data_IF_519603362350
#
_entry.id   IF_519603362350
#
_cell.length_a   1.000
_cell.length_b   1.000
_cell.length_c   1.000
_cell.angle_alpha   90.00
_cell.angle_beta   90.00
_cell.angle_gamma   90.00
#
_symmetry.space_group_name_H-M   'P 1'
#
loop_
_entity.id
_entity.type
_entity.pdbx_description
1 polymer ?
#
# COMPACT_ATOMS: atom_id res chain seq x y z
N UNK A 1 8.13 -8.83 4.14
CA UNK A 1 7.71 -9.80 5.19
C UNK A 1 6.59 -10.43 5.28
N UNK A 2 6.45 -11.66 5.98
CA UNK A 2 5.37 -13.10 6.00
C UNK A 2 4.14 -12.56 6.21
N UNK A 3 3.77 -12.60 6.10
CA UNK A 3 2.01 -12.22 6.39
C UNK A 3 1.14 -13.22 6.44
N UNK A 4 -0.10 -13.91 6.73
CA UNK A 4 -0.68 -14.63 6.57
C UNK A 4 -2.23 -14.26 5.47
N UNK A 5 -2.40 -14.83 4.57
CA UNK A 5 -3.13 -14.01 3.38
C UNK A 5 -4.59 -13.28 4.16
N UNK A 6 -5.33 -13.92 5.03
CA UNK A 6 -6.38 -13.34 5.37
C UNK A 6 -5.93 -11.88 6.34
N UNK A 7 -4.84 -11.72 6.67
CA UNK A 7 -4.40 -10.04 6.98
C UNK A 7 -4.14 -9.14 5.94
N UNK A 8 -4.13 -9.73 4.60
CA UNK A 8 -3.80 -8.82 3.23
C UNK A 8 -5.38 -8.45 3.14
N UNK A 9 -5.46 -6.98 2.57
CA UNK A 9 -6.61 -6.48 2.44
C UNK A 9 -7.00 -6.36 1.07
N UNK A 10 -8.35 -6.43 0.74
CA UNK A 10 -8.18 -5.92 -0.53
C UNK A 10 -8.18 -4.57 -1.36
N UNK A 11 -7.28 -5.07 -2.04
CA UNK A 11 -7.07 -3.80 -3.17
C UNK A 11 -5.09 -4.15 -2.86
N UNK A 12 -4.89 -4.59 -1.41
CA UNK A 12 -3.24 -5.39 -1.75
C UNK A 12 -2.89 -6.05 -2.71
N UNK A 13 -1.48 -5.79 -2.37
CA UNK A 13 -0.52 -7.42 -3.28
C UNK A 13 0.27 -7.93 -2.72
N UNK A 14 0.39 -9.51 -3.07
CA UNK A 14 1.59 -10.19 -2.36
C UNK A 14 2.55 -10.88 -3.51
N UNK A 15 3.30 -11.35 -2.96
CA UNK A 15 4.37 -12.41 -4.24
C UNK A 15 4.33 -13.75 -3.54
N UNK A 16 4.01 -14.62 -4.36
CA UNK A 16 3.92 -16.49 -4.53
C UNK A 16 4.17 -16.59 -6.02
N UNK A 17 4.78 -17.64 -5.68
CA UNK A 17 5.05 -18.37 -7.21
C UNK A 17 6.06 -17.65 -8.09
N UNK A 18 6.52 -16.28 -8.21
CA UNK A 18 7.07 -15.86 -9.11
C UNK A 18 6.19 -14.41 -9.61
N UNK A 19 5.17 -14.68 -8.95
CA UNK A 19 3.92 -13.52 -9.49
C UNK A 19 3.83 -12.65 -8.52
N UNK A 20 3.53 -11.67 -8.80
CA UNK A 20 2.59 -10.55 -7.71
C UNK A 20 1.01 -10.51 -8.58
N UNK A 21 0.29 -10.61 -6.80
CA UNK A 21 -0.77 -11.19 -6.84
C UNK A 21 -1.84 -10.04 -6.36
N UNK A 22 -2.88 -9.29 -7.11
CA UNK A 22 -4.08 -8.56 -5.93
C UNK A 22 -5.18 -8.95 -5.25
N UNK A 23 -4.98 -8.84 -4.18
CA UNK A 23 -6.61 -9.32 -3.85
C UNK A 23 -7.30 -9.09 -3.75
N UNK A 24 -8.07 -9.51 -4.49
CA UNK A 24 -9.61 -9.23 -4.96
C UNK A 24 -11.25 -9.15 -3.63
N UNK A 25 -10.47 -10.01 -2.47
CA UNK A 25 -11.07 -10.15 -1.50
C UNK A 25 -11.76 -11.02 -0.97
N UNK A 26 -12.01 -11.56 0.02
CA UNK A 26 -12.15 -12.93 1.27
C UNK A 26 -13.70 -13.02 0.42
N UNK A 27 -13.82 -14.02 0.29
CA UNK A 27 -15.68 -14.91 0.34
C UNK A 27 -16.25 -15.50 1.51
N UNK A 28 -16.76 -14.80 2.01
CA UNK A 28 -17.21 -15.29 3.93
C UNK A 28 -18.12 -16.47 2.99
N UNK A 29 -17.50 -17.59 3.73
CA UNK A 29 -18.19 -18.66 3.91
C UNK A 29 -19.04 -18.93 4.38
N UNK A 30 -20.46 -18.97 4.31
CA UNK A 30 -21.89 -18.60 4.84
C UNK A 30 -22.24 -20.19 5.66
N UNK A 31 -21.28 -20.45 6.44
CA UNK A 31 -21.64 -21.61 6.64
C UNK A 31 -19.69 -22.24 7.47
N UNK A 32 -19.75 -22.38 8.69
CA UNK A 32 -18.44 -22.64 9.71
C UNK A 32 -17.77 -24.18 9.10
N UNK A 33 -17.98 -24.73 7.82
CA UNK A 33 -17.36 -26.13 7.01
C UNK A 33 -16.55 -25.46 5.90
N UNK A 34 -16.63 -24.06 5.35
CA UNK A 34 -15.33 -24.44 4.30
C UNK A 34 -14.21 -23.44 5.50
N UNK A 35 -12.71 -23.59 4.60
CA UNK A 35 -11.85 -22.58 5.16
C UNK A 35 -12.25 -21.08 4.22
N UNK A 36 -11.92 -20.33 4.97
CA UNK A 36 -11.86 -18.63 4.36
C UNK A 36 -10.95 -18.90 3.26
N UNK A 37 -11.58 -18.03 2.22
CA UNK A 37 -11.05 -18.63 0.72
C UNK A 37 -10.87 -16.87 0.41
N UNK A 38 -9.61 -16.69 -0.37
CA UNK A 38 -9.40 -15.22 -0.67
C UNK A 38 -9.30 -15.47 -2.20
N UNK A 39 -9.98 -14.80 -3.13
CA UNK A 39 -9.87 -14.00 -4.52
C UNK A 39 -8.81 -13.54 -4.84
N UNK A 40 -7.83 -13.83 -5.85
CA UNK A 40 -7.18 -13.17 -6.58
C UNK A 40 -6.52 -13.51 -7.70
N UNK A 41 -5.83 -12.43 -8.47
CA UNK A 41 -5.70 -12.12 -9.52
C UNK A 41 -4.29 -11.52 -9.97
N UNK A 42 -2.95 -12.11 -10.94
CA UNK A 42 -1.91 -11.56 -10.76
C UNK A 42 -2.16 -10.18 -11.40
N UNK A 43 -1.40 -9.37 -11.06
CA UNK A 43 -1.21 -7.55 -11.25
C UNK A 43 -0.87 -7.81 -13.06
N UNK A 44 -0.07 -8.31 -13.33
CA UNK A 44 0.81 -8.31 -15.16
C UNK A 44 -0.15 -9.47 -15.59
N UNK A 45 0.12 -9.42 -16.90
CA UNK A 45 0.15 -10.67 -17.68
C UNK A 45 1.36 -11.35 -17.51
N UNK A 46 0.83 -12.70 -17.19
CA UNK A 46 1.95 -13.59 -17.02
C UNK A 46 2.61 -14.26 -18.50
N UNK A 47 1.39 -14.10 -19.29
CA UNK A 47 2.19 -14.91 -20.81
C UNK A 47 1.54 -14.36 -21.78
N UNK A 48 1.49 -14.12 -22.90
CA UNK A 48 0.56 -14.24 -24.16
C UNK A 48 0.31 -15.22 -24.90
N UNK A 49 -0.99 -15.93 -25.36
CA UNK A 49 -1.58 -16.62 -25.11
C UNK A 49 -3.14 -16.67 -26.22
N UNK A 50 -3.42 -17.61 -27.45
CA UNK A 50 -5.02 -17.74 -27.61
C UNK A 50 -5.32 -18.43 -26.49
N UNK A 51 -7.18 -17.71 -26.86
CA UNK A 51 -7.73 -18.14 -25.81
C UNK A 51 -7.87 -19.60 -26.22
N UNK A 52 -8.77 -20.13 -27.29
CA UNK A 52 -8.51 -21.17 -27.71
C UNK A 52 -8.13 -21.51 -29.40
N UNK A 53 -6.87 -22.50 -29.54
CA UNK A 53 -6.35 -22.50 -30.66
C UNK A 53 -7.43 -23.31 -31.91
N UNK A 54 -8.19 -23.59 -31.39
CA UNK A 54 -9.60 -24.02 -31.93
C UNK A 54 -10.49 -22.74 -32.14
N UNK A 55 -10.39 -21.48 -31.70
CA UNK A 55 -11.34 -20.98 -31.61
C UNK A 55 -12.70 -20.51 -31.56
N UNK A 56 -12.77 -21.85 -30.50
CA UNK A 56 -14.09 -21.64 -29.67
C UNK A 56 -14.00 -20.69 -28.07
N UNK A 57 -15.23 -19.78 -28.19
CA UNK A 57 -15.24 -18.74 -26.93
C UNK A 57 -15.75 -19.82 -25.51
N UNK A 58 -15.88 -21.15 -25.42
CA UNK A 58 -16.30 -22.04 -24.49
C UNK A 58 -14.91 -22.15 -23.37
N UNK A 59 -14.41 -21.67 -22.80
CA UNK A 59 -13.58 -21.93 -21.47
C UNK A 59 -13.68 -22.79 -21.24
N UNK A 60 -14.48 -23.95 -21.55
CA UNK A 60 -14.38 -25.27 -20.18
C UNK A 60 -13.55 -26.23 -21.82
N UNK A 61 -14.06 -26.18 -22.69
CA UNK A 61 -12.56 -27.09 -23.87
C UNK A 61 -11.50 -25.99 -24.15
N UNK A 62 -11.57 -25.07 -23.71
CA UNK A 62 -10.13 -24.20 -24.74
C UNK A 62 -8.95 -24.89 -23.98
N UNK A 63 -7.68 -23.90 -25.27
CA UNK A 63 -6.66 -24.88 -24.79
C UNK A 63 -6.11 -24.04 -23.88
N UNK A 64 -6.38 -22.59 -23.89
CA UNK A 64 -5.77 -21.97 -22.22
C UNK A 64 -6.54 -22.70 -20.76
N UNK A 65 -7.71 -22.91 -20.86
CA UNK A 65 -8.27 -23.87 -20.08
C UNK A 65 -7.05 -24.80 -19.44
N UNK A 66 -6.66 -25.38 -20.55
CA UNK A 66 -5.90 -27.16 -20.80
C UNK A 66 -4.83 -26.18 -20.21
N UNK A 67 -3.85 -25.19 -20.18
CA UNK A 67 -2.94 -25.07 -19.87
C UNK A 67 -2.42 -24.47 -18.75
N UNK A 68 -3.90 -23.73 -18.17
CA UNK A 68 -4.27 -22.63 -17.10
C UNK A 68 -3.96 -24.02 -15.75
N UNK A 69 -4.87 -25.17 -16.43
CA UNK A 69 -5.52 -26.28 -15.39
C UNK A 69 -4.38 -27.69 -15.14
N UNK A 70 -3.36 -27.45 -16.51
CA UNK A 70 -2.21 -28.47 -16.38
C UNK A 70 -1.11 -27.90 -16.29
N UNK A 71 0.13 -27.56 -16.99
CA UNK A 71 1.51 -26.98 -16.91
C UNK A 71 1.62 -25.85 -16.08
N UNK A 72 0.99 -24.88 -16.44
CA UNK A 72 0.49 -23.90 -15.02
C UNK A 72 -0.26 -24.22 -13.87
N UNK A 73 -0.88 -24.34 -13.27
CA UNK A 73 -1.25 -25.18 -11.82
C UNK A 73 0.06 -26.00 -11.41
N UNK A 74 0.53 -26.66 -12.07
CA UNK A 74 1.92 -27.68 -11.29
C UNK A 74 2.89 -26.92 -11.02
N UNK A 75 3.20 -25.70 -11.82
CA UNK A 75 4.19 -25.09 -11.41
C UNK A 75 3.73 -23.91 -10.18
N UNK A 76 2.45 -23.40 -10.33
CA UNK A 76 2.03 -23.33 -8.92
C UNK A 76 1.69 -24.11 -7.79
N UNK A 77 1.53 -25.16 -8.17
CA UNK A 77 1.70 -26.47 -6.85
C UNK A 77 3.14 -26.52 -6.26
N UNK A 78 4.18 -26.31 -7.21
CA UNK A 78 5.47 -26.77 -6.71
C UNK A 78 5.93 -25.47 -5.62
N UNK A 79 5.21 -24.58 -5.52
CA UNK A 79 5.74 -23.04 -5.15
C UNK A 79 4.84 -22.83 -3.51
N UNK A 80 2.98 -23.12 -4.09
CA UNK A 80 2.24 -23.26 -3.20
C UNK A 80 2.15 -24.47 -1.69
N UNK A 81 2.30 -24.07 -0.55
CA UNK A 81 1.49 -25.56 0.18
C UNK A 81 1.02 -26.37 -0.38
N UNK A 82 0.70 -27.39 0.28
CA UNK A 82 -0.19 -28.50 -0.78
C UNK A 82 -1.57 -27.94 -0.03
N UNK A 83 -2.73 -28.27 -0.89
CA UNK A 83 -3.81 -27.40 -0.99
C UNK A 83 -4.56 -25.98 -0.84
N UNK A 84 -3.29 -25.73 -1.00
CA UNK A 84 -3.38 -24.36 -0.99
C UNK A 84 -3.91 -23.57 -2.11
N UNK A 85 -4.39 -23.95 -3.18
CA UNK A 85 -5.30 -23.48 -4.55
C UNK A 85 -6.24 -24.48 -4.61
N UNK A 86 -7.73 -23.41 -4.41
CA UNK A 86 -8.90 -24.38 -3.39
C UNK A 86 -9.49 -24.19 -5.40
N UNK A 87 -10.74 -25.23 -6.12
CA UNK A 87 -10.94 -25.31 -6.79
C UNK A 87 -12.17 -24.29 -7.04
N UNK A 88 -13.00 -24.02 -7.73
CA UNK A 88 -14.03 -23.14 -7.50
C UNK A 88 -14.95 -23.06 -8.97
N UNK A 89 -16.13 -23.08 -8.93
CA UNK A 89 -16.77 -22.95 -10.25
C UNK A 89 -17.03 -21.31 -10.88
N UNK A 90 -16.68 -21.25 -11.79
CA UNK A 90 -16.71 -20.01 -12.80
C UNK A 90 -18.13 -20.05 -13.50
N UNK A 91 -18.80 -18.81 -13.29
CA UNK A 91 -19.64 -18.85 -14.51
C UNK A 91 -19.50 -18.27 -15.48
N UNK A 92 -19.96 -19.30 -17.11
CA UNK A 92 -19.47 -19.00 -18.02
C UNK A 92 -20.86 -18.24 -19.02
N UNK A 93 -21.59 -17.99 -18.27
CA UNK A 93 -22.82 -16.56 -18.57
C UNK A 93 -22.44 -15.46 -19.71
N UNK A 94 -22.77 -15.74 -21.08
CA UNK A 94 -21.55 -15.26 -22.13
C UNK A 94 -22.19 -13.84 -21.82
N UNK A 95 -21.79 -12.23 -22.44
CA UNK A 95 -22.26 -10.72 -21.89
C UNK A 95 -23.51 -10.46 -22.66
N UNK A 96 -24.22 -11.66 -23.29
CA UNK A 96 -25.54 -10.98 -24.15
C UNK A 96 -26.46 -11.75 -23.17
N UNK A 97 -25.79 -12.33 -22.03
CA UNK A 97 -26.89 -13.24 -21.38
C UNK A 97 -27.22 -14.72 -20.99
N UNK A 98 -26.99 -15.33 -22.23
CA UNK A 98 -26.90 -16.34 -22.71
C UNK A 98 -26.43 -17.26 -21.90
N UNK A 99 -27.07 -18.24 -20.95
CA UNK A 99 -25.94 -19.38 -20.40
C UNK A 99 -25.74 -20.48 -20.78
N UNK A 100 -25.90 -21.44 -22.32
CA UNK A 100 -25.61 -22.20 -23.12
C UNK A 100 -24.41 -22.69 -22.44
N UNK A 101 -23.31 -22.42 -22.19
CA UNK A 101 -22.17 -23.28 -21.77
C UNK A 101 -22.36 -23.66 -19.62
N UNK A 102 -22.93 -22.85 -19.58
CA UNK A 102 -23.34 -22.89 -17.54
C UNK A 102 -22.08 -22.46 -16.94
N UNK A 103 -22.02 -23.52 -16.32
CA UNK A 103 -20.01 -23.26 -15.26
C UNK A 103 -19.19 -24.15 -15.29
N UNK A 104 -17.91 -23.91 -14.96
CA UNK A 104 -17.22 -24.67 -14.86
C UNK A 104 -16.50 -25.01 -13.64
N UNK A 105 -15.48 -26.28 -13.32
CA UNK A 105 -14.71 -26.17 -11.75
C UNK A 105 -13.50 -26.15 -12.16
N UNK A 106 -12.67 -24.93 -12.02
CA UNK A 106 -10.95 -24.45 -11.89
C UNK A 106 -10.68 -24.70 -11.13
N UNK A 107 -9.21 -24.76 -11.11
CA UNK A 107 -8.43 -24.38 -10.13
C UNK A 107 -7.96 -22.68 -10.40
N UNK A 108 -7.34 -22.90 -11.85
CA UNK A 108 -6.87 -21.78 -12.08
C UNK A 108 -7.88 -21.02 -13.36
N UNK A 109 -8.82 -19.81 -13.20
CA UNK A 109 -9.18 -19.40 -14.34
C UNK A 109 -8.69 -18.28 -14.73
N UNK A 110 -9.79 -17.49 -15.45
CA UNK A 110 -9.77 -16.10 -15.63
C UNK A 110 -10.86 -14.79 -14.68
N UNK A 111 -10.58 -14.04 -14.58
CA UNK A 111 -11.73 -12.94 -14.30
C UNK A 111 -12.98 -13.01 -15.32
N UNK A 112 -14.14 -13.30 -15.13
CA UNK A 112 -15.37 -12.76 -15.90
C UNK A 112 -15.54 -10.88 -15.84
N UNK A 113 -16.05 -11.02 -16.48
CA UNK A 113 -16.47 -9.26 -17.30
C UNK A 113 -17.48 -8.62 -15.42
N UNK A 114 -18.18 -9.55 -15.24
CA UNK A 114 -18.71 -9.16 -14.06
C UNK A 114 -17.67 -9.10 -12.78
N UNK A 115 -16.92 -9.59 -12.69
CA UNK A 115 -16.20 -9.95 -11.67
C UNK A 115 -14.79 -8.27 -11.90
N UNK A 116 -14.50 -8.79 -13.01
CA UNK A 116 -13.86 -7.35 -13.52
C UNK A 116 -14.57 -6.17 -13.29
N UNK A 117 -16.06 -5.72 -13.86
CA UNK A 117 -16.50 -4.21 -13.32
C UNK A 117 -16.56 -4.15 -11.71
N UNK A 118 -16.93 -5.24 -11.13
CA UNK A 118 -17.20 -5.31 -10.08
C UNK A 118 -16.05 -5.09 -8.94
N UNK A 119 -14.56 -5.32 -9.57
CA UNK A 119 -13.40 -4.84 -8.81
C UNK A 119 -12.58 -3.38 -9.76
N UNK A 120 -13.31 -3.10 -10.70
CA UNK A 120 -12.85 -2.17 -11.26
C UNK A 120 -12.27 -0.86 -10.28
N UNK A 121 -12.37 -0.48 -9.27
CA UNK A 121 -11.96 0.45 -8.20
C UNK A 121 -10.18 0.06 -7.83
N UNK A 122 -10.01 -1.75 -7.89
CA UNK A 122 -8.57 -1.54 -7.36
C UNK A 122 -8.09 -2.12 -8.85
N UNK A 123 -8.67 -2.32 -9.86
CA UNK A 123 -8.17 -2.90 -11.19
C UNK A 123 -7.83 -2.24 -11.93
N UNK A 124 -6.63 -1.28 -12.28
CA UNK A 124 -5.86 0.28 -12.90
C UNK A 124 -6.01 -1.18 -14.17
N UNK A 125 -5.90 -0.07 -15.06
CA UNK A 125 -5.57 -0.55 -16.51
C UNK A 125 -3.79 -0.86 -16.87
N UNK A 126 -3.48 -1.76 -17.24
CA UNK A 126 -2.11 -2.15 -17.30
C UNK A 126 -1.41 -2.55 -18.37
N UNK A 127 -2.12 -1.20 -19.17
CA UNK A 127 -1.29 -1.08 -21.03
C UNK A 127 -1.03 -2.13 -21.50
N UNK A 128 -1.75 -3.37 -21.29
CA UNK A 128 -1.73 -4.78 -22.01
C UNK A 128 -3.19 -4.64 -22.38
N UNK A 129 -3.43 -5.81 -23.55
CA UNK A 129 -4.76 -6.21 -23.90
C UNK A 129 -4.96 -7.81 -22.97
N UNK A 130 -5.75 -7.96 -22.51
CA UNK A 130 -5.71 -9.83 -21.66
C UNK A 130 -7.36 -10.09 -21.61
N UNK A 131 -7.64 -11.61 -22.02
CA UNK A 131 -8.49 -11.90 -22.10
C UNK A 131 -9.68 -12.48 -20.70
N UNK A 132 -10.72 -12.08 -20.61
CA UNK A 132 -11.53 -12.96 -19.70
C UNK A 132 -12.34 -14.20 -20.01
N UNK A 133 -13.04 -14.74 -18.87
CA UNK A 133 -13.31 -15.84 -19.53
C UNK A 133 -14.96 -15.80 -19.42
N UNK A 134 -15.14 -14.67 -20.18
CA UNK A 134 -16.74 -14.10 -20.62
C UNK A 134 -17.13 -14.78 -22.17
N UNK A 135 -17.44 -15.24 -22.19
CA UNK A 135 -17.79 -15.23 -24.25
C UNK A 135 -18.50 -13.82 -24.17
N UNK A 136 -18.30 -13.97 -25.80
CA UNK A 136 -19.23 -12.58 -26.48
C UNK A 136 -20.46 -12.85 -26.09
N UNK A 137 -20.71 -14.27 -26.81
CA UNK A 137 -22.02 -14.85 -27.33
C UNK A 137 -21.77 -16.69 -26.98
N UNK A 138 -23.39 -16.94 -27.37
CA UNK A 138 -23.02 -18.58 -27.37
C UNK A 138 -23.51 -18.74 -28.73
N UNK A 139 -23.53 -20.37 -29.09
CA UNK A 139 -23.72 -20.61 -30.58
C UNK A 139 -25.75 -20.45 -30.86
N UNK A 140 -25.98 -20.56 -29.60
CA UNK A 140 -27.60 -19.90 -29.82
C UNK A 140 -27.66 -18.49 -30.45
N UNK A 141 -26.65 -17.62 -30.29
CA UNK A 141 -26.69 -16.52 -30.31
C UNK A 141 -25.94 -15.71 -31.49
N UNK A 142 -24.89 -14.95 -31.24
CA UNK A 142 -24.16 -14.46 -32.36
C UNK A 142 -22.97 -15.23 -32.41
N UNK A 143 -22.76 -16.54 -32.25
CA UNK A 143 -21.65 -17.29 -32.34
C UNK A 143 -21.06 -17.80 -31.21
N UNK A 144 -20.02 -18.47 -31.48
CA UNK A 144 -19.03 -18.87 -30.46
C UNK A 144 -17.14 -18.79 -30.88
N UNK A 145 -16.96 -17.65 -31.39
CA UNK A 145 -15.64 -17.01 -31.83
C UNK A 145 -15.27 -16.06 -31.24
N UNK A 146 -16.29 -15.43 -30.72
CA UNK A 146 -15.52 -13.96 -29.63
C UNK A 146 -15.48 -14.19 -28.27
N UNK A 147 -14.44 -13.99 -27.83
CA UNK A 147 -14.27 -13.76 -25.82
C UNK A 147 -14.05 -12.22 -25.70
N UNK A 148 -14.93 -11.84 -24.76
CA UNK A 148 -14.11 -10.58 -24.20
C UNK A 148 -13.17 -10.42 -23.21
N UNK A 149 -12.30 -8.90 -23.93
CA UNK A 149 -11.21 -9.17 -23.04
C UNK A 149 -11.07 -7.17 -22.80
N UNK A 150 -10.25 -6.84 -22.09
CA UNK A 150 -9.64 -5.66 -20.84
C UNK A 150 -9.01 -5.10 -22.16
N UNK A 151 -9.20 -4.26 -22.60
CA UNK A 151 -8.74 -3.10 -23.66
C UNK A 151 -7.20 -2.55 -22.38
N UNK A 152 -6.11 -1.95 -23.67
CA UNK A 152 -4.98 -0.90 -22.49
C UNK A 152 -5.32 0.15 -21.56
N UNK A 153 -6.40 0.53 -21.93
CA UNK A 153 -7.24 1.56 -21.49
C UNK A 153 -8.32 1.39 -20.28
N UNK A 154 -8.39 0.19 -19.99
CA UNK A 154 -9.05 -0.86 -18.77
C UNK A 154 -11.01 -0.72 -19.30
N UNK A 155 -10.74 -0.38 -20.85
CA UNK A 155 -12.42 -0.47 -21.72
C UNK A 155 -11.90 -2.12 -22.18
N UNK A 156 -13.64 -2.31 -21.81
CA UNK A 156 -14.10 -3.87 -22.25
C UNK A 156 -14.48 -3.71 -24.02
N UNK A 157 -13.61 -5.08 -24.59
CA UNK A 157 -13.89 -5.20 -25.85
C UNK A 157 -14.06 -6.95 -26.17
N UNK A 158 -13.91 -6.76 -27.40
CA UNK A 158 -13.88 -8.46 -27.62
C UNK A 158 -13.11 -8.64 -28.78
N UNK A 159 -12.37 -9.92 -29.26
CA UNK A 159 -11.83 -10.55 -30.03
C UNK A 159 -11.85 -11.69 -30.63
N UNK A 160 -11.55 -12.23 -31.41
CA UNK A 160 -11.44 -13.90 -31.98
C UNK A 160 -10.62 -14.63 -31.05
N UNK A 161 -11.08 -15.73 -30.47
CA UNK A 161 -10.62 -16.47 -29.37
C UNK A 161 -8.93 -17.31 -29.72
N UNK A 162 -8.92 -17.36 -31.32
CA UNK A 162 -7.97 -17.95 -31.63
C UNK A 162 -6.84 -17.01 -31.71
N UNK A 163 -6.98 -15.39 -31.10
CA UNK A 163 -5.96 -14.39 -31.04
C UNK A 163 -4.13 -14.78 -30.16
N UNK A 164 -3.75 -15.28 -30.69
CA UNK A 164 -2.49 -15.58 -29.41
C UNK A 164 -1.25 -14.44 -29.07
N UNK A 165 -2.02 -13.36 -29.51
CA UNK A 165 -1.23 -11.98 -29.27
C UNK A 165 -1.70 -11.43 -28.05
N UNK A 166 -2.35 -11.69 -27.21
CA UNK A 166 -3.60 -11.53 -26.09
C UNK A 166 -3.19 -11.97 -24.86
N UNK A 167 -2.80 -10.87 -23.48
CA UNK A 167 -2.26 -11.53 -22.44
C UNK A 167 -2.87 -12.01 -21.50
N UNK A 168 -2.85 -13.37 -20.79
CA UNK A 168 -3.36 -14.06 -19.51
C UNK A 168 -2.73 -13.40 -18.41
N UNK A 169 -3.74 -12.89 -17.62
CA UNK A 169 -4.32 -12.37 -16.10
C UNK A 169 -5.18 -13.82 -15.19
N UNK A 170 -4.23 -14.49 -14.65
CA UNK A 170 -4.56 -15.72 -13.99
C UNK A 170 -5.45 -15.60 -12.80
N UNK A 171 -6.45 -15.98 -12.38
CA UNK A 171 -7.29 -15.38 -10.88
C UNK A 171 -7.59 -17.06 -10.29
N UNK A 172 -7.44 -16.85 -9.38
CA UNK A 172 -7.69 -18.36 -8.53
C UNK A 172 -8.02 -17.94 -7.27
N UNK A 173 -8.69 -18.93 -6.67
CA UNK A 173 -8.78 -18.91 -5.14
C UNK A 173 -7.80 -19.91 -4.17
N UNK A 174 -7.46 -19.17 -3.10
CA UNK A 174 -6.53 -19.64 -2.28
C UNK A 174 -7.08 -19.47 -1.18
N UNK A 175 -6.44 -20.46 0.27
CA UNK A 175 -6.53 -20.98 1.24
C UNK A 175 -6.41 -19.41 1.87
N UNK A 176 -7.00 -18.69 2.58
CA UNK A 176 -6.53 -17.69 3.56
C UNK A 176 -5.88 -17.86 4.55
N UNK A 177 -5.33 -19.01 5.07
CA UNK A 177 -4.26 -19.57 6.46
C UNK A 177 -3.12 -19.57 5.43
N UNK A 178 -3.05 -19.76 4.55
CA UNK A 178 -1.33 -20.04 4.41
C UNK A 178 -0.75 -18.83 3.84
N UNK A 179 0.76 -18.35 4.57
CA UNK A 179 1.77 -17.30 4.68
C UNK A 179 2.25 -17.30 3.28
N UNK A 180 2.21 -15.61 3.23
CA UNK A 180 2.60 -15.48 1.72
C UNK A 180 3.80 -13.94 1.63
N UNK A 181 4.32 -13.60 0.83
CA UNK A 181 5.50 -12.71 0.99
C UNK A 181 5.14 -11.35 0.72
N UNK A 182 4.85 -10.30 1.32
CA UNK A 182 4.62 -8.94 0.99
C UNK A 182 5.63 -8.06 1.19
N UNK A 183 5.67 -7.17 -0.27
CA UNK A 183 6.64 -6.46 -0.37
C UNK A 183 5.76 -5.51 0.66
N UNK A 184 7.33 -4.78 1.70
CA UNK A 184 7.42 -4.23 2.88
C UNK A 184 7.08 -2.22 2.01
N UNK A 185 5.93 -2.15 1.27
CA UNK A 185 5.34 -1.14 1.40
C UNK A 185 4.25 -0.07 2.48
N UNK A 186 4.92 0.08 2.79
CA UNK A 186 4.33 1.39 3.76
C UNK A 186 3.20 2.11 3.18
N UNK A 187 1.91 1.73 2.50
CA UNK A 187 1.11 2.41 1.42
C UNK A 187 -0.21 2.06 2.46
N UNK A 188 -0.03 2.13 4.08
CA UNK A 188 -1.76 2.63 3.98
C UNK A 188 -1.39 3.74 4.20
N UNK A 189 -2.09 5.13 3.55
CA UNK A 189 -1.41 6.54 3.52
C UNK A 189 -2.10 6.98 5.11
N UNK A 190 -0.70 6.74 5.69
CA UNK A 190 -0.35 6.86 7.06
C UNK A 190 -0.71 8.90 7.48
N UNK A 191 -1.76 8.86 8.26
CA UNK A 191 -2.11 10.43 8.43
C UNK A 191 -0.94 10.73 8.48
N UNK A 192 -0.51 12.14 8.68
CA UNK A 192 0.27 13.32 8.80
C UNK A 192 0.79 12.74 10.30
N UNK A 193 0.12 13.33 11.16
CA UNK A 193 0.15 12.74 13.02
C UNK A 193 0.96 11.18 12.56
N UNK A 194 0.67 10.12 11.72
CA UNK A 194 1.19 8.54 12.01
C UNK A 194 2.49 8.60 11.10
N UNK A 195 3.13 9.83 10.29
CA UNK A 195 4.33 10.00 9.45
C UNK A 195 5.25 10.68 10.50
N UNK A 196 4.36 11.90 11.52
CA UNK A 196 5.63 12.43 12.23
C UNK A 196 5.44 11.54 13.42
N UNK A 197 5.07 10.65 14.10
CA UNK A 197 4.88 9.67 14.83
C UNK A 197 6.22 8.68 14.71
N UNK A 198 6.19 8.38 13.64
CA UNK A 198 7.11 6.94 12.91
C UNK A 198 8.40 8.00 12.20
N UNK A 199 8.69 9.17 12.37
CA UNK A 199 9.93 9.81 12.18
C UNK A 199 10.76 10.05 13.86
N UNK A 200 9.82 9.89 14.51
CA UNK A 200 10.17 10.07 16.61
C UNK A 200 10.72 8.61 16.66
N UNK A 201 9.64 7.91 16.51
CA UNK A 201 10.38 6.49 16.53
C UNK A 201 11.78 6.04 16.56
N UNK A 202 11.83 6.19 14.48
CA UNK A 202 13.32 6.13 14.08
C UNK A 202 14.23 7.08 14.98
N UNK A 203 13.82 7.90 15.04
CA UNK A 203 14.81 8.71 15.80
C UNK A 203 15.37 8.08 17.11
N UNK A 204 14.75 7.27 18.29
CA UNK A 204 14.66 6.93 19.18
C UNK A 204 15.53 5.23 18.83
N UNK A 205 15.34 4.85 17.95
CA UNK A 205 15.95 3.61 18.02
C UNK A 205 17.82 3.69 17.16
N UNK A 206 17.52 5.07 16.08
CA UNK A 206 18.99 5.21 15.87
C UNK A 206 19.55 5.76 16.85
N UNK A 207 19.21 6.41 17.79
CA UNK A 207 20.11 7.63 18.60
C UNK A 207 19.90 7.02 20.36
N UNK A 208 19.13 6.37 20.55
CA UNK A 208 18.83 5.90 21.53
C UNK A 208 17.85 6.60 22.22
N UNK A 209 17.22 5.68 23.54
CA UNK A 209 16.74 6.89 24.57
C UNK A 209 16.91 8.13 25.31
N UNK A 210 18.27 7.24 26.07
CA UNK A 210 19.57 8.44 26.63
C UNK A 210 20.18 9.32 25.89
N UNK A 211 20.17 9.67 24.58
CA UNK A 211 20.59 10.72 23.75
C UNK A 211 19.18 11.73 23.40
N UNK A 212 18.15 11.18 23.38
CA UNK A 212 17.38 12.13 22.95
C UNK A 212 16.87 12.63 24.16
N UNK A 213 16.61 11.96 25.67
CA UNK A 213 16.90 12.47 27.04
C UNK A 213 17.59 13.38 27.07
N UNK A 214 18.68 13.47 27.17
CA UNK A 214 19.72 14.30 26.68
C UNK A 214 19.91 15.71 25.91
N UNK A 215 19.11 15.63 25.03
CA UNK A 215 19.12 16.81 24.20
C UNK A 215 17.89 17.47 24.87
N UNK A 216 16.64 16.70 24.86
CA UNK A 216 15.50 17.13 25.26
C UNK A 216 15.65 18.38 26.86
N UNK A 217 17.26 17.92 27.37
CA UNK A 217 17.62 18.85 28.60
C UNK A 217 18.43 19.98 28.26
N UNK A 218 18.73 20.12 26.73
CA UNK A 218 19.70 20.79 26.24
C UNK A 218 18.91 22.12 25.74
N UNK A 219 17.47 21.49 24.95
CA UNK A 219 16.74 22.85 24.19
C UNK A 219 16.03 23.34 25.52
N UNK A 220 15.30 22.40 26.89
CA UNK A 220 14.74 22.97 27.78
C UNK A 220 15.82 24.44 28.32
N UNK A 221 17.12 23.75 28.41
CA UNK A 221 18.09 24.72 29.18
C UNK A 221 18.20 26.31 28.23
N UNK A 222 18.33 26.01 26.91
CA UNK A 222 18.17 27.04 25.81
C UNK A 222 16.86 27.94 26.47
N UNK A 223 15.75 27.10 26.42
CA UNK A 223 14.62 27.85 25.92
C UNK A 223 14.64 28.52 27.71
N UNK A 224 15.60 28.09 28.52
CA UNK A 224 15.14 28.86 29.91
C UNK A 224 15.92 30.28 29.90
N UNK A 225 17.00 29.72 29.34
CA UNK A 225 17.96 31.20 29.47
C UNK A 225 17.39 32.43 27.71
N UNK A 226 16.80 31.99 27.16
CA UNK A 226 16.24 32.97 26.64
C UNK A 226 14.91 33.27 27.38
N UNK A 227 14.23 32.91 28.17
CA UNK A 227 13.04 33.31 28.93
C UNK A 227 13.66 34.29 29.97
N UNK A 228 15.13 33.96 30.25
CA UNK A 228 15.83 34.91 31.45
C UNK A 228 16.44 36.66 30.28
N UNK A 229 16.56 36.16 29.50
CA UNK A 229 17.09 37.51 28.58
C UNK A 229 15.67 38.06 28.02
N UNK A 230 14.76 37.70 27.98
CA UNK A 230 13.50 38.51 27.62
C UNK A 230 13.15 39.01 29.34
N UNK A 231 13.28 38.48 30.46
CA UNK A 231 12.68 38.87 32.05
C UNK A 231 13.71 40.03 31.87
N UNK A 232 15.17 40.10 32.02
CA UNK A 232 16.10 41.48 32.14
C UNK A 232 16.04 42.34 30.73
N UNK A 233 15.34 41.86 29.57
CA UNK A 233 14.98 42.69 28.67
C UNK A 233 13.52 44.07 29.45
N UNK A 234 13.19 43.26 29.88
CA UNK A 234 11.92 43.98 30.45
C UNK A 234 11.64 44.88 31.87
N UNK A 235 12.84 44.08 32.35
CA UNK A 235 13.06 44.92 33.51
C UNK A 235 14.08 46.04 34.00
N UNK A 236 15.39 45.66 32.69
CA UNK A 236 16.46 46.92 32.91
C UNK A 236 16.79 47.31 31.66
N UNK A 237 15.86 46.85 30.24
CA UNK A 237 16.37 47.36 29.01
C UNK A 237 17.53 46.32 28.48
N UNK A 238 17.95 45.20 28.58
CA UNK A 238 19.05 44.60 28.74
C UNK A 238 18.83 44.02 26.97
N UNK A 239 20.09 44.50 26.26
CA UNK A 239 19.25 43.27 24.63
C UNK A 239 18.54 43.87 23.75
N UNK A 240 18.87 43.76 22.95
CA UNK A 240 17.81 43.77 21.76
C UNK A 240 16.06 42.93 21.86
N UNK A 241 15.46 43.58 22.30
CA UNK A 241 13.91 43.22 21.74
C UNK A 241 13.72 41.83 21.06
N UNK A 242 13.81 42.11 19.48
CA UNK A 242 13.54 41.38 18.56
C UNK A 242 14.16 40.08 18.22
N UNK A 243 15.55 40.37 18.67
CA UNK A 243 16.78 39.33 18.46
C UNK A 243 16.18 38.56 19.91
N UNK A 244 15.59 38.44 20.71
CA UNK A 244 15.64 37.85 22.00
C UNK A 244 14.23 36.98 22.02
N UNK A 245 13.12 37.68 21.49
CA UNK A 245 12.00 37.26 20.69
C UNK A 245 11.85 35.95 19.56
N UNK A 246 12.90 36.37 18.71
CA UNK A 246 13.59 35.40 17.85
C UNK A 246 14.07 33.90 18.44
N UNK A 247 14.93 34.45 19.41
CA UNK A 247 15.53 33.34 20.38
C UNK A 247 14.68 32.30 20.72
N UNK A 248 13.56 32.58 21.88
CA UNK A 248 12.45 32.30 22.40
C UNK A 248 11.64 31.67 21.46
N UNK A 249 11.75 32.22 20.40
CA UNK A 249 10.43 31.25 19.34
C UNK A 249 11.15 29.71 18.70
N UNK A 250 12.62 30.02 18.14
CA UNK A 250 12.94 29.02 18.39
C UNK A 250 13.51 28.01 18.90
N UNK A 251 13.68 28.21 20.58
CA UNK A 251 14.13 27.69 21.39
C UNK A 251 12.95 26.57 21.51
N UNK A 252 11.49 27.61 22.17
CA UNK A 252 10.26 26.91 22.15
C UNK A 252 9.95 25.81 20.84
N UNK A 253 9.76 25.99 19.77
CA UNK A 253 10.07 24.87 18.64
C UNK A 253 11.11 23.75 18.75
N UNK A 254 11.94 24.26 19.38
CA UNK A 254 13.22 23.14 19.75
C UNK A 254 12.35 22.05 20.54
N UNK A 255 12.13 22.63 22.02
CA UNK A 255 11.18 21.96 23.15
C UNK A 255 10.24 21.42 23.04
N UNK A 256 9.33 21.67 21.44
CA UNK A 256 8.32 21.02 21.69
C UNK A 256 8.26 19.82 20.86
N UNK A 257 9.58 19.76 20.24
CA UNK A 257 10.45 18.72 18.95
C UNK A 257 10.34 17.24 20.14
N UNK A 258 10.93 17.99 21.04
CA UNK A 258 11.73 17.33 22.40
C UNK A 258 10.98 16.43 23.25
N UNK A 259 9.49 17.58 23.66
CA UNK A 259 8.38 16.89 24.03
C UNK A 259 7.85 15.65 23.24
N UNK A 260 7.38 15.59 22.34
CA UNK A 260 6.59 15.06 21.34
C UNK A 260 7.74 13.41 21.71
N UNK A 261 9.24 13.56 21.64
CA UNK A 261 10.19 12.25 21.56
C UNK A 261 10.50 11.80 22.66
N UNK A 262 9.96 12.74 23.57
CA UNK A 262 9.81 11.96 25.65
C UNK A 262 7.99 11.61 25.23
N UNK A 263 7.83 11.86 24.67
CA UNK A 263 5.61 11.35 24.11
C UNK A 263 6.29 9.78 24.24
N UNK A 264 6.84 9.32 22.96
CA UNK A 264 7.53 8.31 22.32
C UNK A 264 8.09 7.22 23.50
N UNK A 265 9.18 8.07 24.06
CA UNK A 265 9.95 7.04 24.75
C UNK A 265 9.52 6.74 26.66
N UNK A 266 8.62 7.50 27.07
CA UNK A 266 7.97 7.34 28.24
C UNK A 266 6.48 7.49 28.42
N UNK A 267 5.68 7.03 27.04
CA UNK A 267 4.91 6.63 26.80
C UNK A 267 3.88 8.14 27.32
N UNK A 268 2.28 8.08 26.78
CA UNK A 268 1.11 8.82 27.42
C UNK A 268 1.00 8.77 29.16
N UNK A 269 1.11 9.89 29.55
CA UNK A 269 0.82 9.79 31.37
C UNK A 269 -0.73 10.02 31.42
N UNK A 270 -1.46 9.44 30.41
CA UNK A 270 -2.73 9.90 30.44
C UNK A 270 -3.62 9.29 31.63
N UNK A 271 -2.84 8.32 32.15
CA UNK A 271 -3.80 7.80 33.52
C UNK A 271 -3.41 9.19 34.83
N UNK A 272 -2.30 9.60 34.72
CA UNK A 272 -2.20 10.93 35.32
C UNK A 272 -2.56 12.19 35.08
N UNK A 273 -2.77 12.62 33.34
CA UNK A 273 -3.19 13.30 33.10
C UNK A 273 -4.88 13.46 32.87
N UNK A 274 -5.53 12.45 32.50
CA UNK A 274 -6.84 12.86 32.37
C UNK A 274 -7.49 12.71 33.68
N UNK A 275 -7.07 12.60 34.98
CA UNK A 275 -7.32 13.25 36.51
C UNK A 275 -7.01 14.68 36.22
N UNK A 276 -6.67 15.73 35.65
CA UNK A 276 -6.25 16.84 35.90
C UNK A 276 -6.72 17.79 34.25
N UNK A 277 -7.31 17.38 33.42
CA UNK A 277 -8.91 18.07 32.42
C UNK A 277 -7.88 18.88 31.37
N UNK A 278 -6.51 17.95 31.51
CA UNK A 278 -5.97 19.24 30.12
C UNK A 278 -6.12 18.88 28.96
N UNK A 279 -6.25 19.80 27.86
CA UNK A 279 -6.31 19.60 26.82
C UNK A 279 -4.58 19.99 25.82
N UNK A 280 -3.91 18.81 25.08
CA UNK A 280 -2.82 19.19 24.32
C UNK A 280 -3.08 20.20 23.41
N UNK A 281 -2.41 21.16 22.82
CA UNK A 281 -2.13 22.24 22.31
C UNK A 281 -0.86 21.25 21.49
N UNK A 282 -1.02 21.34 20.01
CA UNK A 282 -0.23 21.07 18.89
C UNK A 282 0.24 22.06 17.96
N UNK A 283 1.25 22.53 17.60
CA UNK A 283 1.54 23.08 16.33
C UNK A 283 1.78 22.20 15.39
N UNK A 284 1.21 22.91 13.86
CA UNK A 284 1.20 22.72 12.74
C UNK A 284 2.94 22.80 12.13
N UNK A 285 3.04 21.60 11.92
CA UNK A 285 4.09 21.42 10.87
C UNK A 285 4.11 21.08 9.65
N UNK A 286 4.72 21.33 8.24
CA UNK A 286 5.00 20.65 7.38
C UNK A 286 6.17 20.30 7.06
N UNK A 287 6.38 18.56 6.14
CA UNK A 287 7.47 18.23 5.87
C UNK A 287 7.63 18.68 4.21
N UNK A 288 8.74 19.46 3.99
CA UNK A 288 9.00 19.21 2.64
C UNK A 288 10.49 18.61 1.67
N UNK A 289 9.98 18.14 0.72
CA UNK A 289 11.21 17.02 0.24
C UNK A 289 12.03 18.24 -0.25
N UNK A 290 13.62 18.24 -0.43
CA UNK A 290 14.31 18.81 -1.25
C UNK A 290 15.43 17.88 -1.90
N UNK A 291 15.19 17.08 -2.95
CA UNK A 291 16.62 16.52 -4.00
C UNK A 291 17.77 16.94 -4.19
N UNK A 292 18.41 16.65 -3.55
CA UNK A 292 20.30 16.37 -3.71
C UNK A 292 21.11 16.05 -4.32
N UNK A 293 21.75 16.50 -5.01
CA UNK A 293 22.91 15.56 -5.98
C UNK A 293 23.93 14.80 -5.15
N UNK A 294 24.20 13.50 -4.69
CA UNK A 294 25.16 12.82 -4.02
C UNK A 294 24.33 11.94 -2.99
N UNK A 295 23.06 11.97 -3.01
CA UNK A 295 22.80 10.38 -2.08
C UNK A 295 22.30 10.55 -0.47
N UNK A 296 21.77 11.73 -0.03
CA UNK A 296 22.13 11.84 1.00
C UNK A 296 20.69 12.48 1.38
N UNK A 297 19.56 11.71 1.82
CA UNK A 297 18.06 12.56 2.23
C UNK A 297 18.03 13.06 3.41
N UNK A 298 17.33 14.77 3.18
CA UNK A 298 17.52 15.57 4.44
C UNK A 298 16.42 15.65 4.44
N UNK A 299 15.57 15.51 5.36
CA UNK A 299 13.65 15.94 5.67
C UNK A 299 13.86 17.52 6.41
N UNK A 300 13.61 18.14 6.10
CA UNK A 300 13.42 20.16 6.32
C UNK A 300 11.83 19.89 6.77
N UNK A 301 11.82 20.23 8.43
CA UNK A 301 10.72 20.80 9.18
C UNK A 301 10.30 21.76 9.03
N UNK A 302 9.34 22.67 8.43
CA UNK A 302 9.19 23.69 8.79
C UNK A 302 7.45 23.77 9.45
N UNK A 303 7.57 24.99 10.11
CA UNK A 303 5.98 25.72 10.53
C UNK A 303 5.90 26.69 9.87
N UNK A 304 4.77 25.97 9.48
CA UNK A 304 4.15 27.25 8.49
C UNK A 304 3.81 28.80 8.64
N UNK A 305 3.50 28.95 9.91
CA UNK A 305 3.49 30.64 10.51
C UNK A 305 4.63 31.35 10.56
N UNK A 306 5.99 30.72 10.31
CA UNK A 306 7.10 32.00 10.63
C UNK A 306 7.42 32.02 9.36
N UNK A 307 7.72 33.21 8.63
CA UNK A 307 8.29 33.84 7.42
C UNK A 307 10.18 34.17 7.69
N UNK A 308 10.64 33.49 8.52
CA UNK A 308 12.15 33.31 8.51
C UNK A 308 13.28 32.34 9.10
N UNK A 309 13.07 30.90 8.63
CA UNK A 309 14.18 30.57 8.82
C UNK A 309 14.94 30.07 7.50
N UNK A 310 16.46 31.00 7.02
CA UNK A 310 17.24 30.62 6.22
C UNK A 310 18.30 30.70 6.99
N UNK A 311 18.93 30.20 8.08
CA UNK A 311 19.92 30.11 8.59
C UNK A 311 20.67 29.60 9.60
N UNK A 312 20.01 28.40 10.22
CA UNK A 312 20.97 27.51 11.06
C UNK A 312 21.63 26.17 10.42
N UNK A 313 21.51 25.90 8.72
CA UNK A 313 22.55 25.05 8.54
C UNK A 313 24.14 25.66 7.63
N UNK A 314 24.72 26.45 7.82
CA UNK A 314 25.63 27.20 7.20
C UNK A 314 26.99 27.03 8.06
N UNK A 315 27.23 26.07 9.78
CA UNK A 315 28.12 26.28 10.46
C UNK A 315 28.26 25.08 11.28
N UNK A 316 28.42 24.08 10.31
CA UNK A 316 29.40 22.96 10.43
C UNK A 316 29.93 21.74 9.17
N UNK A 317 30.35 23.01 8.43
CA UNK A 317 31.72 22.38 7.63
C UNK A 317 33.13 23.24 8.34
N UNK A 318 34.09 22.46 8.16
CA UNK A 318 35.22 22.86 9.67
C UNK A 318 35.21 22.55 10.89
N UNK A 319 35.87 22.01 11.76
CA UNK A 319 37.06 20.83 11.68
C UNK A 319 37.03 19.90 12.37
N UNK A 320 37.47 18.80 11.53
CA UNK A 320 38.07 17.78 12.67
C UNK A 320 39.65 17.66 12.11
N UNK A 321 40.66 17.91 13.31
CA UNK A 321 41.95 17.41 13.12
C UNK A 321 41.96 15.73 13.23
#
# INVERSE_FOLDING_TARGET
MKKQLVEISRGQTFRAAGIEWLVLGAEDSKGNWRPELTRVVSTGIVEKRAFDEGGDNDFRSSSLKTYLNGEFLERLEDDFPPDAIVAQAIDLTADDGLKDYGRDEVKVGLLTMEEYRKNRDILPPIGEWWWTATPYSTPSGAGNSFVRLVYTDGSASSSYAYGGHYGVRPALYLNSEISVSVDGTDDEETTPEQQEMALYEKAVEKFGERAQVLMAVEEMSELTKALLKYTRNTDFGHGNRNDILKSIAEERADVSIMLNQLEVIFGDNTDAATAAGHKPIRPKVEAVEIATENGLIRAEIRDTESTRLRLLIEIRQEETK
#
